data_IF_887817132701
#
_entry.id   IF_887817132701
#
_cell.length_a   1.000
_cell.length_b   1.000
_cell.length_c   1.000
_cell.angle_alpha   90.00
_cell.angle_beta   90.00
_cell.angle_gamma   90.00
#
_symmetry.space_group_name_H-M   'P 1'
#
loop_
_entity.id
_entity.type
_entity.pdbx_description
1 polymer ?
#
# COMPACT_ATOMS: atom_id res chain seq x y z
N UNK A 1 -20.14 -33.54 -8.79
CA UNK A 1 -20.96 -32.01 -9.23
C UNK A 1 -21.19 -30.88 -9.01
N UNK A 2 -19.97 -30.22 -8.40
CA UNK A 2 -19.84 -28.63 -8.80
C UNK A 2 -20.80 -27.83 -9.29
N UNK A 3 -20.82 -27.15 -8.47
CA UNK A 3 -20.46 -25.73 -8.19
C UNK A 3 -20.33 -25.11 -6.81
N UNK A 4 -19.06 -25.02 -6.25
CA UNK A 4 -18.60 -24.03 -5.37
C UNK A 4 -18.42 -22.76 -6.24
N UNK A 5 -19.28 -22.10 -6.29
CA UNK A 5 -19.14 -20.80 -6.71
C UNK A 5 -17.99 -20.14 -6.35
N UNK A 6 -16.73 -20.34 -6.99
CA UNK A 6 -15.33 -19.38 -7.34
C UNK A 6 -16.09 -17.91 -7.32
N UNK A 7 -16.35 -17.50 -6.05
CA UNK A 7 -16.43 -15.63 -5.94
C UNK A 7 -14.94 -15.38 -6.83
N UNK A 8 -15.08 -14.66 -8.19
CA UNK A 8 -14.41 -13.91 -8.75
C UNK A 8 -13.61 -12.63 -7.89
N UNK A 9 -12.95 -12.17 -6.79
CA UNK A 9 -11.96 -11.89 -6.07
C UNK A 9 -11.54 -10.50 -7.22
N UNK A 10 -11.97 -9.66 -7.44
CA UNK A 10 -11.31 -8.74 -9.03
C UNK A 10 -10.11 -7.77 -8.76
N UNK A 11 -10.99 -6.83 -8.11
CA UNK A 11 -10.79 -5.39 -8.16
C UNK A 11 -9.71 -4.89 -6.65
N UNK A 12 -8.61 -4.15 -7.30
CA UNK A 12 -7.59 -3.80 -5.81
C UNK A 12 -7.19 -4.90 -5.30
N UNK A 13 -6.65 -5.52 -5.90
CA UNK A 13 -6.00 -7.10 -5.25
C UNK A 13 -4.70 -6.36 -5.36
N UNK A 14 -4.09 -5.90 -6.43
CA UNK A 14 -2.99 -5.37 -6.64
C UNK A 14 -2.84 -4.02 -6.06
N UNK A 15 -2.36 -3.71 -4.87
CA UNK A 15 -1.78 -2.51 -4.53
C UNK A 15 -0.91 -1.45 -4.88
N UNK A 16 -0.09 -0.35 -4.75
CA UNK A 16 1.29 -0.57 -5.48
C UNK A 16 1.84 -0.58 -4.25
N UNK A 17 2.88 -1.21 -5.27
CA UNK A 17 4.10 -1.26 -4.49
C UNK A 17 5.60 -1.09 -5.49
N UNK A 18 6.78 -0.54 -4.70
CA UNK A 18 7.52 -0.18 -5.02
C UNK A 18 8.62 -1.28 -5.72
N UNK A 19 9.59 -1.26 -6.66
CA UNK A 19 10.38 -2.10 -7.01
C UNK A 19 11.11 -3.19 -5.23
N UNK A 20 11.60 -2.14 -4.52
CA UNK A 20 12.03 -2.19 -3.27
C UNK A 20 11.40 -3.43 -3.12
N UNK A 21 9.83 -3.12 -2.40
CA UNK A 21 8.92 -3.78 -1.61
C UNK A 21 8.71 -5.01 -2.35
N UNK A 22 8.86 -5.28 -4.14
CA UNK A 22 8.20 -6.99 -4.88
C UNK A 22 10.14 -7.53 -4.40
N UNK A 23 11.17 -6.57 -4.61
CA UNK A 23 12.24 -7.66 -3.77
C UNK A 23 12.37 -7.99 -2.78
N UNK A 24 11.71 -7.55 -1.43
CA UNK A 24 11.86 -7.52 -0.22
C UNK A 24 10.49 -8.93 -0.42
N UNK A 25 10.21 -9.65 -0.95
CA UNK A 25 8.64 -10.18 -0.80
C UNK A 25 7.71 -10.21 -0.76
N UNK A 26 7.68 -8.90 -0.85
CA UNK A 26 5.68 -7.78 -1.18
C UNK A 26 5.88 -7.47 0.60
N UNK A 27 6.95 -7.24 1.55
CA UNK A 27 6.84 -6.27 3.29
C UNK A 27 6.53 -5.17 2.56
N UNK A 28 5.36 -4.94 3.09
CA UNK A 28 4.40 -3.44 2.74
C UNK A 28 5.07 -2.67 3.81
N UNK A 29 6.22 -2.54 4.86
CA UNK A 29 6.75 -1.26 5.21
C UNK A 29 7.89 -0.82 4.62
N UNK A 30 8.51 0.53 4.44
CA UNK A 30 8.66 1.13 3.34
C UNK A 30 10.48 1.65 4.00
N UNK A 31 10.80 0.28 3.62
CA UNK A 31 12.73 0.18 4.22
C UNK A 31 13.67 1.08 3.11
N UNK A 32 13.58 1.53 1.78
CA UNK A 32 13.81 1.95 0.84
C UNK A 32 13.91 3.53 0.74
N UNK A 33 13.05 3.94 1.28
CA UNK A 33 12.59 5.60 1.22
C UNK A 33 12.02 5.70 0.00
N UNK A 34 11.18 4.77 -0.74
CA UNK A 34 10.36 4.92 -2.04
C UNK A 34 8.90 5.89 -1.34
N UNK A 35 8.74 6.55 -2.65
CA UNK A 35 7.23 7.30 -1.75
C UNK A 35 6.21 6.88 -2.07
N UNK A 36 6.04 5.66 -3.13
CA UNK A 36 5.37 4.63 -3.34
C UNK A 36 4.70 4.20 -1.97
N UNK A 37 5.80 3.62 -1.14
CA UNK A 37 5.35 2.61 -0.61
C UNK A 37 4.66 3.36 0.56
N UNK A 38 4.65 4.47 0.30
CA UNK A 38 3.64 5.42 1.62
C UNK A 38 2.28 5.01 1.41
N UNK A 39 1.71 4.52 0.45
CA UNK A 39 0.60 3.90 0.00
C UNK A 39 0.21 2.71 0.89
N UNK A 40 1.09 1.73 1.40
CA UNK A 40 1.14 0.13 1.99
C UNK A 40 1.54 1.31 3.45
N UNK A 41 2.47 1.69 3.81
CA UNK A 41 2.98 2.37 5.05
C UNK A 41 2.86 3.93 5.16
N UNK A 42 1.20 3.97 5.77
CA UNK A 42 0.92 5.38 5.75
C UNK A 42 1.86 6.71 6.76
N UNK A 43 2.56 5.33 7.77
CA UNK A 43 3.76 6.47 8.84
C UNK A 43 4.87 6.71 7.92
N UNK A 44 5.29 6.06 7.02
CA UNK A 44 6.60 5.90 6.63
C UNK A 44 6.75 7.38 6.01
N UNK A 45 5.43 8.23 5.68
CA UNK A 45 5.13 9.37 5.24
C UNK A 45 6.58 10.64 5.58
N UNK A 46 6.47 10.12 7.17
CA UNK A 46 8.10 10.80 7.93
C UNK A 46 8.83 11.33 8.00
N UNK A 47 9.36 10.04 6.89
CA UNK A 47 10.68 9.76 5.82
C UNK A 47 11.14 10.61 5.11
N UNK A 48 10.28 11.91 4.66
CA UNK A 48 10.00 12.55 3.43
C UNK A 48 10.29 14.11 3.94
N UNK A 49 11.60 14.43 4.38
CA UNK A 49 11.69 16.09 5.09
C UNK A 49 11.30 16.93 4.00
N UNK A 50 12.02 16.13 2.54
CA UNK A 50 12.43 17.21 1.49
C UNK A 50 11.60 16.02 0.70
N UNK A 51 11.09 17.20 -0.41
CA UNK A 51 10.41 17.01 -1.71
C UNK A 51 11.11 15.46 -2.86
N UNK A 52 10.06 14.18 -2.42
CA UNK A 52 11.03 13.09 -3.34
C UNK A 52 9.59 12.95 -4.32
N UNK A 53 9.80 12.22 -5.15
CA UNK A 53 9.20 12.08 -6.32
C UNK A 53 9.38 10.58 -6.25
N UNK A 54 8.99 9.18 -6.73
CA UNK A 54 8.83 7.96 -7.60
C UNK A 54 8.00 7.79 -8.55
N UNK A 55 8.36 7.16 -9.15
CA UNK A 55 7.82 6.64 -10.85
C UNK A 55 8.16 5.32 -10.76
N UNK A 56 6.98 4.18 -11.09
CA UNK A 56 7.08 3.14 -11.34
C UNK A 56 6.41 2.61 -12.70
N UNK A 57 6.88 1.36 -13.52
CA UNK A 57 6.33 1.11 -14.30
C UNK A 57 6.85 -0.10 -14.82
N UNK A 58 5.84 -1.31 -15.22
CA UNK A 58 6.15 -2.78 -15.40
C UNK A 58 4.93 -3.29 -16.33
N UNK A 59 5.25 -4.28 -16.81
CA UNK A 59 4.47 -5.72 -16.76
C UNK A 59 4.53 -6.78 -16.05
N UNK A 60 3.59 -6.99 -15.68
CA UNK A 60 3.55 -8.45 -14.63
C UNK A 60 2.89 -9.18 -15.51
N UNK A 61 4.25 -10.22 -15.64
CA UNK A 61 3.99 -11.55 -16.51
C UNK A 61 4.17 -11.28 -17.90
N UNK A 62 4.62 -10.34 -18.18
CA UNK A 62 5.19 -9.41 -19.74
C UNK A 62 2.93 -9.15 -20.31
N UNK A 63 2.37 -9.51 -19.70
CA UNK A 63 1.55 -9.10 -20.41
C UNK A 63 0.86 -7.32 -19.97
N UNK A 64 0.69 -6.97 -21.63
CA UNK A 64 0.28 -5.75 -21.52
C UNK A 64 -1.16 -5.27 -20.60
N UNK A 65 -2.29 -6.28 -20.87
CA UNK A 65 -3.26 -6.43 -19.63
C UNK A 65 -3.39 -5.66 -18.29
N UNK A 66 -1.92 -6.63 -17.94
CA UNK A 66 -1.14 -6.43 -16.30
C UNK A 66 -0.16 -5.23 -16.23
N UNK A 67 -0.07 -4.63 -17.00
CA UNK A 67 0.89 -3.17 -17.55
C UNK A 67 0.32 -2.16 -16.06
N UNK A 68 1.24 -1.65 -14.96
CA UNK A 68 1.22 -1.13 -14.05
C UNK A 68 2.14 0.34 -14.04
N UNK A 69 1.63 1.22 -13.77
CA UNK A 69 2.16 2.71 -13.60
C UNK A 69 2.16 2.94 -12.05
N UNK A 70 2.85 3.96 -11.90
CA UNK A 70 2.45 4.28 -10.74
C UNK A 70 3.54 6.14 -10.84
N UNK A 71 2.75 7.37 -9.98
CA UNK A 71 3.35 8.32 -9.77
C UNK A 71 2.83 9.12 -8.33
N UNK A 72 4.27 9.02 -7.25
CA UNK A 72 3.73 9.62 -6.04
C UNK A 72 5.20 10.66 -6.07
N UNK A 73 4.33 11.66 -5.20
CA UNK A 73 5.31 12.93 -4.72
C UNK A 73 5.32 12.68 -3.06
N UNK A 74 6.28 12.92 -2.26
CA UNK A 74 6.15 12.36 -0.89
C UNK A 74 7.05 14.15 -0.39
N UNK A 75 6.98 14.71 0.65
CA UNK A 75 7.43 15.79 1.86
C UNK A 75 6.78 16.05 2.46
N UNK A 76 7.32 17.53 3.46
CA UNK A 76 6.77 18.22 4.65
C UNK A 76 6.43 19.42 4.21
N UNK A 77 5.60 19.59 4.46
CA UNK A 77 4.92 21.20 4.32
C UNK A 77 4.78 21.51 6.14
N UNK A 78 5.31 22.39 6.21
CA UNK A 78 5.97 22.97 8.05
C UNK A 78 5.65 21.66 8.59
N UNK A 79 4.74 21.34 9.52
CA UNK A 79 4.76 20.35 10.81
C UNK A 79 3.88 19.47 9.94
N UNK A 80 3.54 19.01 8.69
CA UNK A 80 3.03 18.27 8.47
C UNK A 80 3.62 17.72 7.37
N UNK A 81 3.65 16.09 7.15
CA UNK A 81 4.59 14.94 5.79
C UNK A 81 3.30 14.87 5.28
N UNK A 82 2.93 15.14 4.05
CA UNK A 82 2.33 14.84 3.30
C UNK A 82 2.60 13.81 1.77
N UNK A 83 1.68 13.23 1.17
CA UNK A 83 2.35 11.88 0.14
C UNK A 83 0.61 12.35 -0.92
N UNK A 84 1.19 11.97 -2.35
CA UNK A 84 -0.01 11.71 -2.78
C UNK A 84 0.76 11.29 -4.21
N UNK A 85 -0.52 10.78 -4.61
CA UNK A 85 0.16 10.26 -6.52
C UNK A 85 -1.22 9.32 -6.89
N UNK A 86 -0.80 8.86 -7.58
CA UNK A 86 -1.72 7.92 -8.40
C UNK A 86 -1.36 6.65 -8.77
N UNK A 87 -1.82 5.58 -8.82
CA UNK A 87 -1.57 4.22 -9.57
C UNK A 87 -2.62 3.75 -10.23
N UNK A 88 -2.25 2.99 -11.27
CA UNK A 88 -2.80 2.23 -12.65
C UNK A 88 -2.50 1.35 -12.93
N UNK A 89 -3.49 0.01 -12.59
CA UNK A 89 -3.19 -1.38 -13.38
C UNK A 89 -4.18 -1.80 -14.36
N UNK A 90 -4.13 -2.24 -15.31
CA UNK A 90 -4.56 -2.47 -16.74
C UNK A 90 -4.01 -2.14 -18.10
N UNK A 91 -5.46 -1.93 -19.17
CA UNK A 91 -5.20 -0.98 -19.81
C UNK A 91 -6.75 -0.60 -20.32
N UNK A 92 -7.04 -0.91 -21.72
CA UNK A 92 -8.30 0.30 -22.53
C UNK A 92 -9.80 -0.64 -21.98
N UNK A 93 -9.77 -1.81 -21.97
CA UNK A 93 -10.45 -2.62 -21.72
C UNK A 93 -10.90 -2.96 -20.19
N UNK A 94 -10.32 -2.56 -19.53
CA UNK A 94 -10.20 -2.82 -17.80
C UNK A 94 -8.73 -1.86 -17.37
N UNK A 95 -9.41 -1.15 -16.57
CA UNK A 95 -8.58 -0.59 -15.72
C UNK A 95 -9.08 -0.15 -14.23
N UNK A 96 -7.91 -0.21 -12.92
CA UNK A 96 -7.87 0.31 -11.89
C UNK A 96 -6.89 1.54 -11.78
N UNK A 97 -7.92 2.24 -11.17
CA UNK A 97 -6.80 3.05 -10.34
C UNK A 97 -7.12 3.98 -8.99
N UNK A 98 -6.01 3.97 -8.15
CA UNK A 98 -6.16 4.03 -7.18
C UNK A 98 -5.30 5.82 -7.16
N UNK A 99 -5.86 6.62 -6.17
CA UNK A 99 -5.47 7.90 -5.98
C UNK A 99 -5.23 7.95 -4.76
N UNK A 100 -4.39 8.08 -4.43
CA UNK A 100 -4.01 8.24 -2.70
C UNK A 100 -3.51 9.58 -2.21
N UNK A 101 -4.22 10.22 -1.03
CA UNK A 101 -3.44 11.04 -0.34
C UNK A 101 -2.99 10.63 1.03
N UNK A 102 -1.93 11.01 1.52
CA UNK A 102 -1.60 10.56 2.61
C UNK A 102 -0.68 11.31 3.58
N UNK A 103 -1.06 11.27 4.94
CA UNK A 103 -0.09 11.75 6.41
C UNK A 103 0.11 11.49 6.93
N UNK A 104 0.92 12.17 7.63
CA UNK A 104 1.66 11.19 8.62
C UNK A 104 2.46 12.27 9.97
N UNK A 105 2.46 11.95 11.23
CA UNK A 105 3.28 12.71 12.33
C UNK A 105 3.82 11.87 13.48
N UNK A 106 5.01 12.74 13.34
CA UNK A 106 5.40 11.88 15.16
C UNK A 106 4.54 12.33 16.43
N UNK A 107 4.20 11.56 16.93
CA UNK A 107 2.80 12.24 18.26
C UNK A 107 3.97 12.04 19.70
N UNK A 108 4.64 10.87 19.52
CA UNK A 108 5.87 10.46 20.32
C UNK A 108 7.28 10.47 19.98
N UNK A 109 8.52 10.80 21.00
CA UNK A 109 9.54 10.42 20.45
C UNK A 109 10.09 9.37 19.63
N UNK A 110 9.36 8.19 19.75
CA UNK A 110 9.28 6.51 19.16
C UNK A 110 8.16 6.25 18.77
N UNK A 111 6.97 7.23 18.74
CA UNK A 111 5.71 7.01 18.08
C UNK A 111 5.32 7.86 16.62
N UNK A 112 4.94 7.83 15.48
CA UNK A 112 4.49 7.92 14.53
C UNK A 112 3.14 7.31 14.00
N UNK A 113 2.23 8.20 13.72
CA UNK A 113 1.43 7.58 12.79
C UNK A 113 1.08 8.26 11.91
N UNK A 114 0.36 7.41 11.03
CA UNK A 114 0.16 7.32 9.25
C UNK A 114 -1.63 7.41 9.44
N UNK A 115 -1.74 8.24 8.10
CA UNK A 115 -3.38 7.74 7.88
C UNK A 115 -3.49 8.61 6.46
N UNK A 116 -4.24 7.84 5.73
CA UNK A 116 -4.37 7.77 4.34
C UNK A 116 -5.83 7.82 3.96
N UNK A 117 -6.64 8.32 2.67
CA UNK A 117 -7.53 8.41 1.78
C UNK A 117 -6.97 7.84 0.14
N UNK A 118 -7.66 6.74 0.25
CA UNK A 118 -7.40 6.09 -1.68
C UNK A 118 -8.59 6.17 -2.29
N UNK A 119 -9.14 6.20 -3.13
CA UNK A 119 -10.35 6.82 -4.06
C UNK A 119 -9.71 5.56 -4.84
N UNK A 120 -10.64 4.61 -5.25
CA UNK A 120 -10.64 3.20 -6.04
C UNK A 120 -11.83 3.90 -7.25
N UNK A 121 -11.12 3.62 -8.49
CA UNK A 121 -11.52 4.18 -9.67
C UNK A 121 -11.34 2.37 -10.51
N UNK A 122 -12.79 1.88 -10.68
CA UNK A 122 -12.55 0.57 -11.42
C UNK A 122 -13.44 1.12 -12.92
N UNK A 123 -12.73 0.80 -13.94
CA UNK A 123 -13.54 1.02 -15.66
C UNK A 123 -13.35 0.03 -16.15
N UNK A 124 -14.45 -0.60 -16.70
CA UNK A 124 -14.82 -1.93 -17.61
C UNK A 124 -15.22 -1.21 -18.93
N UNK A 125 -14.68 -1.38 -20.03
CA UNK A 125 -15.71 -0.84 -21.41
C UNK A 125 -16.38 -1.58 -21.46
N UNK A 126 -17.33 -0.84 -22.04
CA UNK A 126 -19.20 -1.25 -21.76
C UNK A 126 -20.01 -2.21 -20.11
N UNK A 127 -18.99 -1.79 -19.67
CA UNK A 127 -19.84 -2.12 -18.42
C UNK A 127 -19.96 -1.30 -17.11
N UNK A 128 -19.14 0.15 -17.26
CA UNK A 128 -19.73 1.26 -16.75
C UNK A 128 -18.13 1.47 -16.03
N UNK A 129 -18.65 2.68 -15.18
CA UNK A 129 -17.04 2.96 -14.14
C UNK A 129 -17.95 2.69 -13.10
N UNK A 130 -17.26 2.62 -11.55
CA UNK A 130 -17.76 3.01 -10.61
C UNK A 130 -16.09 2.85 -9.04
N UNK A 131 -16.54 3.75 -8.62
CA UNK A 131 -15.56 4.08 -7.34
C UNK A 131 -16.07 4.03 -6.18
N UNK A 132 -14.75 3.82 -5.11
CA UNK A 132 -15.21 3.74 -3.72
C UNK A 132 -13.97 4.59 -3.07
N UNK A 133 -14.11 5.04 -1.64
CA UNK A 133 -13.00 5.74 -0.83
C UNK A 133 -12.72 4.42 0.35
N UNK A 134 -11.54 3.84 0.27
CA UNK A 134 -10.70 3.47 1.57
C UNK A 134 -10.27 4.42 2.29
N UNK A 135 -10.33 4.41 3.86
CA UNK A 135 -9.49 4.65 4.81
C UNK A 135 -8.20 3.14 5.50
N UNK A 136 -6.63 4.25 5.05
CA UNK A 136 -5.62 3.39 6.57
C UNK A 136 -5.35 4.14 7.02
N UNK A 137 -4.39 3.26 8.00
CA UNK A 137 -3.72 3.87 9.06
C UNK A 137 -2.69 3.03 9.04
N UNK A 138 -1.46 3.48 9.75
CA UNK A 138 -0.23 3.48 9.48
C UNK A 138 0.33 3.70 11.22
N UNK A 139 1.14 2.59 11.86
CA UNK A 139 2.14 3.45 12.89
C UNK A 139 4.10 2.74 12.81
N UNK A 140 4.53 3.32 13.26
CA UNK A 140 5.83 3.24 13.79
C UNK A 140 6.53 3.54 14.80
N UNK A 141 6.54 2.24 15.89
CA UNK A 141 7.00 2.51 17.38
C UNK A 141 8.23 2.28 17.23
N UNK A 142 9.60 3.01 17.66
CA UNK A 142 10.68 2.65 18.30
C UNK A 142 10.69 1.62 19.45
N UNK A 143 10.98 0.38 19.36
CA UNK A 143 11.29 -0.36 20.88
C UNK A 143 12.54 -0.05 21.23
N UNK A 144 13.77 0.00 20.31
CA UNK A 144 15.09 0.38 20.86
C UNK A 144 15.57 1.42 19.81
N UNK A 145 17.00 1.18 19.98
CA UNK A 145 17.61 1.96 18.80
C UNK A 145 17.80 1.21 17.50
N UNK A 146 17.65 0.15 17.47
CA UNK A 146 17.86 -1.11 16.19
C UNK A 146 16.54 -1.63 15.61
N UNK A 147 15.60 -1.57 16.92
CA UNK A 147 14.18 -2.62 16.19
C UNK A 147 13.47 -1.11 16.50
N UNK A 148 12.70 -1.33 15.35
CA UNK A 148 10.82 -0.87 15.47
C UNK A 148 9.84 -1.72 15.01
N UNK A 149 8.56 -1.92 15.72
CA UNK A 149 7.77 -2.04 15.89
C UNK A 149 6.62 -1.16 14.56
N UNK A 150 5.91 -2.07 13.56
CA UNK A 150 5.55 -1.49 12.52
C UNK A 150 4.30 -1.86 12.11
N UNK A 151 3.24 -1.30 11.30
CA UNK A 151 1.42 -1.66 11.20
C UNK A 151 0.97 -1.03 10.25
N UNK A 152 0.00 -1.67 9.63
CA UNK A 152 -0.74 -0.79 9.04
C UNK A 152 -1.99 -1.10 8.78
N UNK A 153 -3.37 -0.91 8.74
CA UNK A 153 -4.84 -0.97 8.40
C UNK A 153 -4.78 -0.64 7.41
N UNK A 154 -5.32 -1.60 6.16
CA UNK A 154 -5.96 -0.79 4.87
C UNK A 154 -7.12 -1.19 4.88
N UNK A 155 -8.01 -0.29 4.40
CA UNK A 155 -9.39 -0.21 4.22
C UNK A 155 -10.40 -0.65 5.32
N UNK A 156 -10.26 0.55 6.23
CA UNK A 156 -10.83 -0.03 7.53
C UNK A 156 -12.05 0.11 7.73
N UNK A 157 -12.75 1.00 6.35
CA UNK A 157 -13.84 1.09 6.58
C UNK A 157 -14.38 0.44 5.51
N UNK A 158 -14.19 -0.90 5.29
CA UNK A 158 -14.59 -1.91 4.23
C UNK A 158 -15.60 -1.63 2.82
N UNK A 159 -14.89 -1.00 2.35
CA UNK A 159 -15.46 -0.25 1.04
C UNK A 159 -15.56 -1.45 0.27
N UNK A 160 -16.57 -0.94 -0.39
CA UNK A 160 -17.37 -2.02 -1.30
C UNK A 160 -17.36 -1.16 -2.73
N UNK A 161 -17.50 -1.95 -4.18
CA UNK A 161 -17.25 -1.46 -5.11
C UNK A 161 -18.40 -2.62 -6.34
N UNK A 162 -18.46 -1.70 -7.46
CA UNK A 162 -19.46 -2.42 -8.12
C UNK A 162 -20.82 -2.87 -7.73
N UNK A 163 -21.73 -3.21 -9.16
CA UNK A 163 -23.29 -3.47 -8.62
C UNK A 163 -23.40 -4.45 -6.93
N UNK A 164 -22.61 -5.43 -7.38
CA UNK A 164 -22.37 -6.34 -6.14
C UNK A 164 -22.35 -6.06 -4.57
N UNK A 165 -21.64 -4.99 -4.90
CA UNK A 165 -21.23 -4.12 -3.65
C UNK A 165 -20.02 -5.46 -3.07
N UNK A 166 -19.07 -5.27 -4.13
CA UNK A 166 -17.85 -6.35 -3.63
C UNK A 166 -16.92 -5.83 -2.64
N UNK A 167 -16.63 -6.28 -1.61
CA UNK A 167 -15.58 -5.95 -0.53
C UNK A 167 -14.28 -5.32 -1.31
N UNK A 168 -13.69 -4.62 -1.00
CA UNK A 168 -12.28 -4.25 -1.43
C UNK A 168 -11.42 -4.85 -0.16
N UNK A 169 -10.03 -5.35 -0.24
CA UNK A 169 -9.30 -6.19 0.59
C UNK A 169 -8.73 -5.19 1.63
N UNK A 170 -9.15 -5.54 2.36
CA UNK A 170 -9.15 -4.93 3.92
C UNK A 170 -7.97 -5.68 4.56
N UNK A 171 -6.71 -5.56 4.89
CA UNK A 171 -5.43 -6.25 4.84
C UNK A 171 -5.01 -5.37 6.90
N UNK A 172 -4.57 -6.10 7.35
CA UNK A 172 -3.70 -6.19 8.80
C UNK A 172 -2.28 -6.71 8.21
N UNK A 173 -1.72 -5.92 8.77
CA UNK A 173 -0.41 -6.01 9.00
C UNK A 173 0.00 -5.78 9.98
N UNK A 174 1.56 -5.76 10.49
CA UNK A 174 2.32 -5.84 11.39
C UNK A 174 3.86 -6.67 11.57
N UNK A 175 5.02 -5.79 11.95
CA UNK A 175 6.29 -6.35 11.54
C UNK A 175 6.72 -5.87 12.36
N UNK A 176 8.21 -6.39 12.76
CA UNK A 176 9.39 -5.97 13.16
C UNK A 176 10.46 -5.49 12.08
N UNK A 177 11.19 -4.12 12.15
CA UNK A 177 12.16 -3.64 11.18
C UNK A 177 13.55 -4.02 12.25
N UNK A 178 14.33 -4.43 11.80
CA UNK A 178 15.73 -4.57 12.80
C UNK A 178 16.83 -3.86 11.64
N UNK A 179 17.52 -3.00 12.13
CA UNK A 179 18.29 -2.13 11.66
C UNK A 179 19.68 -2.49 12.34
N UNK A 180 20.49 -3.67 12.44
CA UNK A 180 21.76 -3.73 13.12
C UNK A 180 22.62 -2.64 12.93
N UNK A 181 22.63 -2.37 11.38
CA UNK A 181 24.09 -1.03 11.08
C UNK A 181 23.26 -0.62 9.70
N UNK A 182 23.73 0.48 9.35
CA UNK A 182 23.08 1.70 8.29
C UNK A 182 23.00 0.94 7.03
N UNK A 183 23.63 -0.17 6.85
CA UNK A 183 23.97 -1.06 5.11
C UNK A 183 22.99 -2.11 5.40
N UNK A 184 22.14 -2.85 6.59
CA UNK A 184 21.40 -3.64 6.23
C UNK A 184 20.80 -3.07 7.65
N UNK A 185 19.15 -3.80 6.91
CA UNK A 185 18.02 -3.84 7.35
C UNK A 185 17.08 -5.28 7.24
N UNK A 186 16.24 -5.64 8.77
CA UNK A 186 16.24 -6.77 8.34
C UNK A 186 14.25 -6.62 8.40
N UNK A 187 13.30 -7.61 8.14
CA UNK A 187 12.19 -6.92 8.05
C UNK A 187 11.52 -8.46 8.22
N UNK A 188 10.61 -8.43 9.33
CA UNK A 188 9.68 -9.99 9.73
C UNK A 188 8.11 -9.08 9.73
N UNK A 189 7.38 -9.38 9.14
CA UNK A 189 5.88 -8.98 8.50
C UNK A 189 5.08 -10.13 8.59
N UNK A 190 4.38 -9.88 9.73
CA UNK A 190 3.10 -10.73 9.20
C UNK A 190 1.83 -9.72 8.70
N UNK A 191 1.14 -10.25 7.95
CA UNK A 191 0.19 -10.35 7.18
C UNK A 191 -1.27 -10.85 7.11
N UNK A 192 -2.42 -10.37 7.29
CA UNK A 192 -4.03 -10.35 7.69
C UNK A 192 -4.39 -9.89 6.76
N UNK A 193 -5.25 -10.55 5.36
CA UNK A 193 -6.23 -10.47 4.53
C UNK A 193 -7.86 -10.79 5.15
N UNK A 194 -8.87 -10.13 5.04
CA UNK A 194 -9.90 -10.99 5.37
C UNK A 194 -10.56 -12.28 4.87
N UNK A 195 -10.45 -12.18 3.27
CA UNK A 195 -10.53 -13.14 2.73
C UNK A 195 -9.62 -14.31 2.27
N UNK A 196 -8.32 -13.92 2.56
CA UNK A 196 -6.74 -14.78 2.26
C UNK A 196 -6.17 -15.76 3.21
N UNK A 197 -5.44 -16.59 3.18
CA UNK A 197 -4.82 -17.33 4.20
C UNK A 197 -3.51 -15.71 5.04
N UNK A 198 -3.36 -15.69 6.23
CA UNK A 198 -2.36 -15.21 6.61
C UNK A 198 -1.24 -15.77 6.55
N UNK A 199 -0.29 -14.72 6.16
CA UNK A 199 1.35 -15.03 5.08
C UNK A 199 2.28 -13.93 6.47
N UNK A 200 3.33 -14.77 6.49
CA UNK A 200 4.73 -13.93 7.23
C UNK A 200 5.75 -14.25 5.79
N UNK A 201 6.10 -12.46 5.71
CA UNK A 201 6.85 -12.26 4.82
C UNK A 201 8.39 -11.79 5.87
N UNK A 202 9.37 -11.83 5.19
CA UNK A 202 10.72 -12.19 5.57
C UNK A 202 11.76 -11.28 4.43
N UNK A 203 12.09 -10.21 4.43
CA UNK A 203 13.21 -9.39 3.63
C UNK A 203 14.08 -8.60 4.43
N UNK A 204 15.03 -7.59 3.56
CA UNK A 204 16.06 -7.11 3.51
C UNK A 204 17.19 -6.45 2.82
#
# INVERSE_FOLDING_TARGET
MITGLSQLFGAFEHYPSSPSAVATGYTLVNTQLNPIDTFNDPASVILFDKINIGITWGEKFALKALSHRSAVVAGSLNNWYLSAGASIIGDKLYSETIWGFVTGKQIKKRLVLGASIMVYDLKIKHYGQDRSVGINLGWRAGLNENINWFGSLKNINAPTIGQSNELLPQVISSGLLYDPSEKLNLVIEWEQETLHESRIKFGG
#
